data_IF_631148773953
#
_entry.id   IF_631148773953
#
_cell.length_a   1.000
_cell.length_b   1.000
_cell.length_c   1.000
_cell.angle_alpha   90.00
_cell.angle_beta   90.00
_cell.angle_gamma   90.00
#
_symmetry.space_group_name_H-M   'P 1'
#
loop_
_entity.id
_entity.type
_entity.pdbx_description
1 polymer ?
#
# COMPACT_ATOMS: atom_id res chain seq x y z
N UNK A 1 -10.02 26.94 -25.78
CA UNK A 1 -8.98 25.89 -25.55
C UNK A 1 -9.09 24.68 -25.83
N UNK A 2 -8.30 24.15 -27.14
CA UNK A 2 -8.79 22.88 -27.29
C UNK A 2 -9.17 21.97 -26.56
N UNK A 3 -9.51 21.07 -26.42
CA UNK A 3 -9.99 19.59 -25.62
C UNK A 3 -8.31 18.94 -25.81
N UNK A 4 -7.54 18.84 -27.12
CA UNK A 4 -6.33 18.06 -27.03
C UNK A 4 -5.11 18.57 -25.90
N UNK A 5 -5.40 20.10 -26.02
CA UNK A 5 -4.39 20.30 -25.21
C UNK A 5 -4.84 20.20 -23.97
N UNK A 6 -6.09 20.15 -23.68
CA UNK A 6 -6.29 19.77 -21.89
C UNK A 6 -5.81 18.34 -21.65
N UNK A 7 -6.18 17.60 -22.56
CA UNK A 7 -5.73 16.17 -22.97
C UNK A 7 -4.28 15.76 -22.14
N UNK A 8 -3.27 17.19 -23.63
CA UNK A 8 -1.72 16.25 -23.26
C UNK A 8 -1.08 17.32 -22.27
N UNK A 9 -1.42 18.32 -21.48
CA UNK A 9 -1.64 18.74 -20.56
C UNK A 9 -2.20 17.90 -18.73
N UNK A 10 -2.88 17.00 -19.21
CA UNK A 10 -3.41 16.36 -18.12
C UNK A 10 -2.31 15.06 -18.06
N UNK A 11 -2.11 14.26 -19.19
CA UNK A 11 -1.00 13.32 -19.58
C UNK A 11 0.56 13.35 -18.57
N UNK A 12 1.08 14.50 -18.87
CA UNK A 12 2.00 15.08 -18.56
C UNK A 12 2.02 15.41 -17.08
N UNK A 13 0.92 15.95 -16.38
CA UNK A 13 1.12 16.40 -15.30
C UNK A 13 0.73 14.92 -14.17
N UNK A 14 -0.42 14.01 -14.81
CA UNK A 14 -0.69 12.41 -15.00
C UNK A 14 0.48 11.60 -14.73
N UNK A 15 1.60 11.58 -15.67
CA UNK A 15 3.05 11.31 -15.69
C UNK A 15 3.85 11.54 -15.09
N UNK A 16 3.90 12.92 -14.15
CA UNK A 16 4.98 13.93 -13.14
C UNK A 16 4.48 13.02 -11.85
N UNK A 17 3.09 13.33 -11.67
CA UNK A 17 2.72 13.24 -10.22
C UNK A 17 2.74 11.53 -9.83
N UNK A 18 2.43 10.69 -10.77
CA UNK A 18 2.52 9.24 -10.56
C UNK A 18 4.74 9.15 -10.70
N UNK A 19 5.01 9.39 -11.30
CA UNK A 19 6.41 9.27 -10.39
C UNK A 19 7.16 9.94 -9.42
N UNK A 20 6.89 11.44 -9.15
CA UNK A 20 6.90 12.09 -8.04
C UNK A 20 6.36 11.80 -6.57
N UNK A 21 5.38 11.09 -6.50
CA UNK A 21 4.77 10.20 -5.51
C UNK A 21 5.60 8.99 -5.44
N UNK A 22 5.32 8.11 -6.36
CA UNK A 22 6.26 6.79 -6.63
C UNK A 22 7.18 6.54 -5.96
N UNK A 23 8.05 7.50 -6.42
CA UNK A 23 9.36 7.07 -5.81
C UNK A 23 9.86 7.55 -4.18
N UNK A 24 9.34 8.46 -3.57
CA UNK A 24 9.24 8.86 -2.18
C UNK A 24 9.50 7.50 -1.50
N UNK A 25 8.29 6.29 -1.67
CA UNK A 25 8.17 5.01 -0.72
C UNK A 25 9.29 4.45 -0.69
N UNK A 26 9.72 3.99 -2.19
CA UNK A 26 10.92 3.37 -2.45
C UNK A 26 12.17 3.75 -1.96
N UNK A 27 12.40 4.85 -2.02
CA UNK A 27 13.83 5.03 -1.87
C UNK A 27 13.86 5.57 -0.13
N UNK A 28 12.89 5.34 0.67
CA UNK A 28 13.03 6.02 1.82
C UNK A 28 13.18 4.27 2.29
N UNK A 29 12.43 3.33 1.93
CA UNK A 29 12.69 2.59 2.55
C UNK A 29 13.76 1.58 1.76
N UNK A 30 14.46 1.64 0.64
CA UNK A 30 15.55 1.26 0.28
C UNK A 30 16.99 1.99 0.81
N UNK A 31 16.69 3.09 1.37
CA UNK A 31 17.49 3.86 2.17
C UNK A 31 17.84 3.19 4.04
N UNK A 32 16.67 3.36 4.13
CA UNK A 32 16.30 2.42 5.44
C UNK A 32 17.03 1.37 5.39
N UNK A 33 17.10 0.64 4.64
CA UNK A 33 17.45 -0.96 4.65
C UNK A 33 19.19 -0.83 4.37
N UNK A 34 19.18 -0.22 3.49
CA UNK A 34 20.83 0.08 3.28
C UNK A 34 21.55 0.59 4.70
N UNK A 35 20.56 1.46 5.54
CA UNK A 35 21.42 1.85 6.91
C UNK A 35 21.63 0.63 7.81
N UNK A 36 20.44 0.20 7.70
CA UNK A 36 20.35 -1.01 8.60
C UNK A 36 21.40 -2.02 8.49
N UNK A 37 22.18 -2.58 6.89
CA UNK A 37 23.02 -3.29 6.62
C UNK A 37 24.12 -2.82 6.65
N UNK A 38 24.50 -1.35 6.77
CA UNK A 38 25.39 -0.29 6.86
C UNK A 38 25.74 -1.08 8.34
N UNK A 39 24.99 -0.88 9.79
CA UNK A 39 25.21 -1.04 11.12
C UNK A 39 25.31 -2.69 11.33
N UNK A 40 24.83 -3.41 10.45
CA UNK A 40 24.85 -5.06 10.34
C UNK A 40 26.50 -5.64 9.81
N UNK A 41 26.45 -4.55 8.90
CA UNK A 41 27.93 -5.14 8.09
C UNK A 41 29.51 -4.75 9.37
N UNK A 42 29.21 -3.43 9.87
CA UNK A 42 29.44 -2.91 10.59
C UNK A 42 29.75 -3.62 11.88
N UNK A 43 28.77 -4.41 12.30
CA UNK A 43 29.36 -5.57 13.10
C UNK A 43 29.90 -6.75 12.98
N UNK A 44 29.86 -6.91 11.64
CA UNK A 44 29.80 -7.93 11.17
C UNK A 44 30.47 -8.68 10.22
N UNK A 45 32.14 -7.49 9.68
CA UNK A 45 32.42 -7.56 8.79
C UNK A 45 32.77 -8.51 7.80
N UNK A 46 33.31 -9.99 8.10
CA UNK A 46 33.44 -11.20 7.61
C UNK A 46 31.84 -11.72 6.96
N UNK A 47 30.93 -10.86 6.98
CA UNK A 47 29.37 -11.57 7.04
C UNK A 47 29.04 -10.65 5.39
N UNK A 48 29.91 -9.63 5.45
CA UNK A 48 29.27 -8.80 4.29
C UNK A 48 28.81 -9.09 2.81
N UNK A 49 29.09 -10.09 2.69
CA UNK A 49 28.53 -10.20 1.14
C UNK A 49 27.25 -10.93 1.82
N UNK A 50 26.72 -11.96 2.77
CA UNK A 50 25.58 -12.09 3.12
C UNK A 50 24.86 -11.07 3.13
N UNK A 51 25.13 -10.38 4.03
CA UNK A 51 24.01 -9.43 4.74
C UNK A 51 24.18 -8.45 2.91
N UNK A 52 24.59 -8.28 2.37
CA UNK A 52 24.90 -7.27 1.26
C UNK A 52 23.78 -8.32 0.38
N UNK A 53 24.10 -8.79 -0.01
CA UNK A 53 22.63 -10.15 -0.97
C UNK A 53 21.49 -9.79 -0.21
N UNK A 54 21.23 -10.13 0.97
CA UNK A 54 19.97 -9.35 1.83
C UNK A 54 19.06 -8.31 1.62
N UNK A 55 20.23 -7.42 1.36
CA UNK A 55 20.03 -5.72 1.45
C UNK A 55 19.52 -6.12 -0.28
N UNK A 56 20.23 -6.12 -1.31
CA UNK A 56 20.05 -5.82 -2.62
C UNK A 56 18.71 -6.76 -2.37
N UNK A 57 18.36 -7.99 -2.38
CA UNK A 57 16.96 -8.67 -2.26
C UNK A 57 15.76 -7.65 -1.84
N UNK A 58 16.06 -7.18 -0.77
CA UNK A 58 14.93 -6.50 0.03
C UNK A 58 14.81 -4.99 -0.82
N UNK A 59 15.87 -4.21 -1.25
CA UNK A 59 15.56 -3.48 -1.98
C UNK A 59 15.16 -3.81 -3.77
N UNK A 60 15.60 -4.78 -4.05
CA UNK A 60 14.61 -5.01 -5.68
C UNK A 60 13.42 -5.55 -5.11
N UNK A 61 12.62 -6.44 -4.21
CA UNK A 61 10.92 -5.88 -3.82
C UNK A 61 10.45 -4.21 -3.07
N UNK A 62 11.50 -3.73 -2.44
CA UNK A 62 11.18 -2.00 -2.71
C UNK A 62 10.84 -1.65 -3.57
N UNK A 63 11.95 -1.55 -4.32
CA UNK A 63 11.66 -0.92 -6.02
C UNK A 63 10.47 -0.97 -6.66
N UNK A 64 9.81 -2.18 -6.57
CA UNK A 64 8.59 -2.79 -7.70
C UNK A 64 7.58 -1.54 -7.32
N UNK A 65 7.42 -0.94 -6.59
CA UNK A 65 6.27 -0.01 -6.13
C UNK A 65 6.79 1.19 -7.64
N UNK A 66 7.99 1.61 -7.30
CA UNK A 66 8.59 2.75 -8.05
C UNK A 66 8.63 2.25 -9.48
N UNK A 67 9.04 0.82 -9.96
CA UNK A 67 8.65 0.68 -11.15
C UNK A 67 7.31 0.77 -12.12
N UNK A 68 6.40 0.54 -10.81
CA UNK A 68 4.83 0.44 -10.97
C UNK A 68 4.44 1.49 -11.52
N UNK A 69 4.89 2.68 -11.15
CA UNK A 69 4.79 4.50 -11.01
C UNK A 69 5.33 4.91 -12.15
N UNK A 70 6.60 4.05 -12.72
CA UNK A 70 7.13 4.21 -13.59
C UNK A 70 6.71 3.73 -15.04
N UNK A 71 5.78 2.90 -15.15
CA UNK A 71 4.87 1.79 -15.89
C UNK A 71 3.89 3.14 -15.94
N UNK A 72 3.14 3.36 -15.24
CA UNK A 72 1.78 4.64 -14.90
C UNK A 72 1.94 5.55 -16.48
N UNK A 73 3.29 5.62 -15.78
CA UNK A 73 3.97 7.53 -16.02
C UNK A 73 4.56 7.08 -18.08
N UNK A 74 5.05 6.13 -17.94
CA UNK A 74 5.22 5.53 -19.61
C UNK A 74 4.22 5.56 -20.16
N UNK A 75 3.38 4.86 -19.72
CA UNK A 75 2.02 4.96 -20.39
C UNK A 75 1.59 6.06 -20.35
N UNK A 76 1.22 6.90 -19.40
CA UNK A 76 0.62 8.29 -19.66
C UNK A 76 1.59 9.07 -20.89
N UNK A 77 2.79 9.16 -21.04
CA UNK A 77 3.46 10.00 -21.72
C UNK A 77 3.13 9.48 -23.18
N UNK A 78 3.12 7.94 -23.57
CA UNK A 78 3.73 7.36 -24.88
C UNK A 78 2.32 6.95 -25.20
N UNK A 79 1.39 7.26 -24.71
CA UNK A 79 -0.30 6.93 -25.04
C UNK A 79 -1.48 7.53 -25.60
N UNK A 80 -2.17 7.43 -26.48
CA UNK A 80 -3.47 8.29 -26.44
C UNK A 80 -4.91 7.42 -26.29
N UNK A 81 -4.50 8.15 -24.40
CA UNK A 81 -6.03 7.52 -23.57
C UNK A 81 -7.05 8.46 -24.53
N UNK A 82 -7.40 8.39 -25.87
CA UNK A 82 -9.07 8.84 -26.21
C UNK A 82 -8.80 10.45 -26.41
N UNK A 83 -10.04 11.34 -26.63
CA UNK A 83 -10.14 12.16 -27.12
C UNK A 83 -11.43 12.69 -26.21
N UNK A 84 -11.95 11.99 -24.97
CA UNK A 84 -13.35 12.29 -24.47
C UNK A 84 -12.95 13.38 -23.74
N UNK A 85 -14.17 14.36 -23.22
CA UNK A 85 -14.27 15.23 -22.01
C UNK A 85 -13.98 14.68 -21.07
N UNK A 86 -14.14 13.69 -20.53
CA UNK A 86 -13.54 12.91 -19.41
C UNK A 86 -11.84 12.50 -18.97
N UNK A 87 -11.13 12.39 -20.03
CA UNK A 87 -10.33 11.82 -20.53
C UNK A 87 -8.88 12.47 -19.52
N UNK A 88 -9.02 13.64 -19.16
CA UNK A 88 -7.88 14.49 -18.50
C UNK A 88 -8.48 13.78 -17.00
N UNK A 89 -9.59 13.99 -16.85
CA UNK A 89 -9.62 12.96 -15.42
C UNK A 89 -9.11 12.14 -14.55
N UNK A 90 -8.99 11.25 -15.83
CA UNK A 90 -8.94 9.78 -15.90
C UNK A 90 -6.96 9.49 -15.99
N UNK A 91 -6.34 10.73 -16.55
CA UNK A 91 -5.21 10.58 -16.83
C UNK A 91 -4.94 11.11 -15.36
N UNK A 92 -4.96 12.33 -15.17
CA UNK A 92 -4.21 12.84 -13.72
C UNK A 92 -4.69 11.45 -12.33
N UNK A 93 -6.01 11.36 -12.55
CA UNK A 93 -6.50 10.08 -11.70
C UNK A 93 -5.45 8.52 -11.41
N UNK A 94 -5.24 8.24 -12.55
CA UNK A 94 -4.47 6.96 -12.62
C UNK A 94 -3.00 7.04 -12.24
N UNK A 95 -2.69 8.42 -12.86
CA UNK A 95 -1.11 9.07 -12.30
C UNK A 95 -1.33 9.14 -10.73
N UNK A 96 -2.32 9.76 -10.19
CA UNK A 96 -2.53 9.83 -8.50
C UNK A 96 -2.40 8.64 -8.15
N UNK A 97 -3.15 7.63 -7.96
CA UNK A 97 -3.91 6.86 -8.18
C UNK A 97 -3.00 5.62 -7.41
N UNK A 98 -1.27 5.38 -8.59
CA UNK A 98 -0.78 4.63 -8.69
C UNK A 98 0.59 5.38 -7.86
N UNK A 99 0.98 6.92 -7.43
CA UNK A 99 2.25 7.28 -7.02
C UNK A 99 1.60 7.08 -5.74
N UNK A 100 0.12 7.70 -5.09
CA UNK A 100 -0.33 7.76 -3.54
C UNK A 100 0.07 6.11 -3.46
N UNK A 101 -0.40 5.09 -4.20
CA UNK A 101 -0.61 3.65 -3.60
C UNK A 101 1.11 3.07 -3.83
N UNK A 102 2.04 3.38 -4.09
CA UNK A 102 3.51 3.33 -3.85
C UNK A 102 3.88 3.41 -2.67
N UNK A 103 3.35 4.78 -2.05
CA UNK A 103 4.41 5.32 -0.82
C UNK A 103 4.07 4.40 0.12
N UNK A 104 3.41 3.94 0.71
CA UNK A 104 3.58 2.73 1.70
C UNK A 104 3.98 1.64 1.19
N UNK A 105 3.89 0.85 0.08
CA UNK A 105 4.06 -0.06 -0.22
C UNK A 105 5.80 -0.23 -0.25
N UNK A 106 6.46 1.06 -0.63
CA UNK A 106 8.30 1.50 -0.90
C UNK A 106 8.41 1.09 0.80
N UNK A 107 7.81 2.09 1.71
CA UNK A 107 8.32 1.79 2.87
C UNK A 107 8.04 0.95 4.10
N UNK A 108 6.82 0.41 3.41
CA UNK A 108 6.14 -0.85 4.74
C UNK A 108 7.51 -2.11 3.84
N UNK A 109 7.53 -2.13 2.62
CA UNK A 109 8.42 -3.08 2.41
C UNK A 109 10.15 -3.10 2.76
N UNK A 110 10.52 -2.44 3.31
CA UNK A 110 11.98 -1.80 3.47
C UNK A 110 12.24 -2.08 4.89
N UNK A 111 11.33 -2.06 5.63
CA UNK A 111 11.35 -2.41 7.25
C UNK A 111 11.85 -3.76 7.40
N UNK A 112 11.08 -4.70 7.11
CA UNK A 112 11.66 -6.27 7.41
C UNK A 112 13.07 -6.71 6.23
N UNK A 113 12.87 -5.87 5.43
CA UNK A 113 14.64 -6.25 4.92
C UNK A 113 15.63 -5.46 5.54
N UNK A 114 15.38 -4.30 6.12
CA UNK A 114 16.53 -3.80 7.13
C UNK A 114 16.59 -4.67 8.60
N UNK A 115 15.40 -5.24 9.08
CA UNK A 115 15.36 -6.21 10.34
C UNK A 115 15.94 -7.56 9.76
N UNK A 116 16.10 -7.69 8.91
CA UNK A 116 16.48 -9.19 7.90
C UNK A 116 17.90 -8.78 8.06
N UNK A 117 18.75 -7.74 7.76
CA UNK A 117 20.04 -7.48 7.63
C UNK A 117 20.45 -7.67 9.37
N UNK A 118 19.87 -7.00 9.72
CA UNK A 118 20.35 -6.30 11.22
C UNK A 118 20.05 -8.35 12.13
N UNK A 119 19.07 -8.87 12.06
CA UNK A 119 18.97 -9.83 12.08
C UNK A 119 20.22 -11.50 11.67
N UNK A 120 20.13 -10.99 10.83
CA UNK A 120 21.64 -12.15 10.03
C UNK A 120 22.87 -11.70 10.66
N UNK A 121 22.81 -10.53 11.23
CA UNK A 121 24.56 -9.90 11.78
C UNK A 121 24.43 -10.79 13.20
N UNK A 122 22.96 -10.72 13.83
CA UNK A 122 23.02 -11.26 15.41
C UNK A 122 22.84 -12.81 15.19
N UNK A 123 22.40 -13.44 14.27
CA UNK A 123 22.03 -14.91 14.47
C UNK A 123 22.42 -15.82 13.00
N UNK A 124 23.74 -15.47 12.58
CA UNK A 124 23.74 -16.20 11.33
C UNK A 124 23.03 -17.70 10.47
N UNK A 125 22.99 -18.60 11.49
CA UNK A 125 22.29 -19.89 11.48
C UNK A 125 21.01 -19.64 10.77
N UNK A 126 20.58 -18.43 11.05
CA UNK A 126 18.93 -18.10 10.37
C UNK A 126 18.75 -17.43 9.52
N UNK A 127 19.72 -17.35 8.33
CA UNK A 127 19.54 -16.57 7.51
C UNK A 127 18.93 -17.01 6.13
N UNK A 128 18.61 -18.14 5.89
CA UNK A 128 17.51 -18.82 5.01
C UNK A 128 16.27 -18.42 5.63
N UNK A 129 15.52 -18.80 6.99
CA UNK A 129 14.28 -17.89 7.40
C UNK A 129 13.73 -17.05 7.61
N UNK A 130 14.88 -15.98 7.65
CA UNK A 130 14.97 -14.64 7.87
C UNK A 130 14.82 -13.84 6.40
N UNK A 131 15.49 -14.17 5.38
CA UNK A 131 15.45 -14.31 4.24
C UNK A 131 13.80 -14.54 3.79
N UNK A 132 13.41 -15.72 4.00
CA UNK A 132 12.48 -16.15 3.86
C UNK A 132 11.07 -15.06 4.08
N UNK A 133 11.24 -15.16 5.40
CA UNK A 133 10.42 -14.05 6.28
C UNK A 133 10.15 -12.83 5.77
N UNK A 134 11.46 -11.82 5.43
CA UNK A 134 11.33 -10.94 4.80
C UNK A 134 10.60 -11.09 3.26
N UNK A 135 11.12 -12.26 2.53
CA UNK A 135 10.13 -12.18 1.25
C UNK A 135 8.91 -12.16 1.62
N UNK A 136 8.23 -13.13 2.46
CA UNK A 136 6.82 -13.30 2.58
C UNK A 136 6.43 -11.80 3.20
N UNK A 137 6.75 -11.01 4.05
CA UNK A 137 6.49 -9.94 4.90
C UNK A 137 6.42 -8.64 3.48
N UNK A 138 7.29 -8.70 2.92
CA UNK A 138 7.90 -7.60 2.06
C UNK A 138 6.86 -7.74 0.76
N UNK A 139 6.40 -8.85 0.66
CA UNK A 139 5.53 -9.58 -0.65
C UNK A 139 4.36 -8.99 -0.54
N UNK A 140 3.61 -9.25 1.16
CA UNK A 140 2.51 -9.05 1.50
C UNK A 140 2.32 -7.32 1.16
N UNK A 141 2.98 -6.41 2.46
CA UNK A 141 3.48 -5.41 1.58
C UNK A 141 3.06 -4.08 0.31
N UNK A 142 3.27 -5.16 -0.34
CA UNK A 142 3.05 -4.98 -1.91
C UNK A 142 2.03 -4.99 -2.64
N UNK A 143 1.13 -5.80 -1.81
CA UNK A 143 -0.44 -5.86 -2.26
C UNK A 143 -0.84 -4.65 -2.76
N UNK A 144 -0.99 -3.68 -1.84
CA UNK A 144 -1.55 -2.59 -1.71
C UNK A 144 -1.01 -1.81 -3.20
N UNK A 145 0.29 -1.92 -3.55
CA UNK A 145 0.66 -1.12 -4.82
C UNK A 145 -0.04 -2.11 -6.15
N UNK A 146 0.12 -3.29 -5.98
CA UNK A 146 -0.98 -3.81 -6.98
C UNK A 146 -2.16 -3.84 -7.32
N UNK A 147 -2.83 -3.10 -6.11
CA UNK A 147 -4.29 -2.60 -5.97
C UNK A 147 -4.65 -0.85 -6.97
N UNK A 148 -3.45 -0.65 -6.70
CA UNK A 148 -3.66 1.11 -6.92
C UNK A 148 -2.76 0.60 -8.91
N UNK A 149 -2.25 0.30 -9.08
CA UNK A 149 -1.04 -0.70 -10.13
C UNK A 149 -2.91 -1.02 -11.14
N UNK A 150 -3.85 -1.70 -10.18
CA UNK A 150 -5.01 -1.83 -11.18
C UNK A 150 -5.97 -1.29 -11.62
N UNK A 151 -6.52 -0.62 -10.44
CA UNK A 151 -7.50 0.23 -10.53
C UNK A 151 -6.60 1.75 -11.19
N UNK A 152 -5.54 2.24 -11.59
CA UNK A 152 -5.21 2.88 -12.58
C UNK A 152 -4.82 2.12 -13.61
N UNK A 153 -4.46 0.90 -13.94
CA UNK A 153 -4.87 0.56 -15.50
C UNK A 153 -6.54 0.25 -15.68
N UNK A 154 -7.52 -0.10 -14.77
CA UNK A 154 -8.83 0.10 -15.18
C UNK A 154 -9.20 1.14 -15.44
N UNK A 155 -9.04 2.52 -15.14
CA UNK A 155 -9.39 3.76 -15.22
C UNK A 155 -8.52 4.10 -16.56
N UNK A 156 -7.28 3.47 -17.11
CA UNK A 156 -6.69 3.76 -18.24
C UNK A 156 -7.21 3.41 -19.66
N UNK A 157 -7.90 1.89 -19.35
CA UNK A 157 -8.67 1.15 -20.75
C UNK A 157 -10.17 1.01 -20.39
N UNK A 158 -10.75 1.48 -18.92
CA UNK A 158 -12.39 1.41 -18.99
C UNK A 158 -12.63 2.97 -20.08
N UNK A 159 -13.81 2.09 -20.99
CA UNK A 159 -14.50 2.73 -21.88
C UNK A 159 -15.54 4.36 -21.24
N UNK A 160 -15.28 5.31 -20.95
CA UNK A 160 -15.96 6.12 -20.58
C UNK A 160 -16.92 6.97 -21.09
N UNK A 161 -16.56 7.19 -22.35
CA UNK A 161 -17.66 7.50 -23.63
C UNK A 161 -18.36 8.00 -23.45
N UNK A 162 -19.46 7.12 -23.02
CA UNK A 162 -20.67 6.82 -22.62
C UNK A 162 -21.39 7.72 -21.68
N UNK A 163 -20.41 7.99 -20.52
CA UNK A 163 -20.48 8.52 -19.92
C UNK A 163 -20.94 10.32 -19.49
N UNK A 164 -22.02 10.43 -18.82
CA UNK A 164 -22.04 11.89 -18.70
C UNK A 164 -21.06 12.65 -17.84
N UNK A 165 -20.00 13.66 -18.23
CA UNK A 165 -19.07 14.40 -17.59
C UNK A 165 -19.16 14.42 -16.36
N UNK A 166 -20.36 14.90 -16.17
CA UNK A 166 -20.65 15.36 -14.51
C UNK A 166 -21.56 14.42 -14.04
N UNK A 167 -22.02 13.50 -12.93
CA UNK A 167 -20.50 13.75 -12.01
C UNK A 167 -19.49 12.55 -12.10
N UNK A 168 -19.36 11.64 -12.96
CA UNK A 168 -18.59 10.65 -13.07
C UNK A 168 -16.85 11.56 -13.56
N UNK A 169 -16.97 12.56 -13.70
CA UNK A 169 -15.30 13.08 -13.67
C UNK A 169 -14.90 12.62 -11.88
N UNK A 170 -15.35 13.43 -11.01
CA UNK A 170 -15.56 13.05 -9.71
C UNK A 170 -15.90 11.82 -9.22
N UNK A 171 -16.79 11.02 -9.89
CA UNK A 171 -16.20 9.44 -9.05
C UNK A 171 -14.87 8.48 -9.56
N UNK A 172 -14.37 9.09 -10.87
CA UNK A 172 -13.20 8.82 -11.29
C UNK A 172 -11.60 9.14 -10.20
N UNK A 173 -12.01 10.09 -10.26
CA UNK A 173 -10.62 11.41 -9.10
C UNK A 173 -11.17 10.54 -7.69
N UNK A 174 -12.44 10.28 -7.13
CA UNK A 174 -12.63 9.78 -6.07
C UNK A 174 -12.18 8.56 -5.94
N UNK A 175 -12.43 7.62 -7.04
CA UNK A 175 -12.21 5.81 -7.21
C UNK A 175 -9.99 5.96 -7.00
N UNK A 176 -9.82 7.09 -7.62
CA UNK A 176 -8.20 6.69 -7.68
C UNK A 176 -7.33 7.17 -6.12
N UNK A 177 -8.14 7.99 -5.75
CA UNK A 177 -8.05 8.22 -4.08
C UNK A 177 -8.44 7.76 -3.08
N UNK A 178 -9.37 6.82 -3.31
CA UNK A 178 -9.76 6.11 -2.35
C UNK A 178 -8.82 4.99 -2.06
N UNK A 179 -8.10 4.00 -3.31
CA UNK A 179 -7.04 3.12 -3.36
C UNK A 179 -5.76 3.45 -3.26
N UNK A 180 -5.75 4.72 -3.89
CA UNK A 180 -4.05 5.35 -3.75
C UNK A 180 -3.78 5.52 -2.12
N UNK A 181 -4.83 6.59 -1.21
CA UNK A 181 -5.05 6.66 -0.31
C UNK A 181 -5.01 5.48 0.81
N UNK A 182 -5.40 4.34 0.81
CA UNK A 182 -5.96 3.48 1.75
C UNK A 182 -4.88 2.62 1.69
N UNK A 183 -3.68 2.73 0.80
CA UNK A 183 -2.91 1.61 0.20
C UNK A 183 -1.71 2.38 1.26
N UNK A 184 -1.69 3.52 1.82
CA UNK A 184 -0.60 3.69 2.67
C UNK A 184 -0.23 2.98 4.14
N UNK A 185 -1.71 2.87 4.55
CA UNK A 185 -1.29 2.68 6.17
C UNK A 185 -1.24 1.30 5.97
N UNK A 186 -1.37 0.20 5.55
CA UNK A 186 -1.49 -1.23 5.62
C UNK A 186 -0.26 -1.27 5.38
N UNK A 187 0.25 -1.29 4.09
CA UNK A 187 1.58 -1.49 3.68
C UNK A 187 2.90 -0.97 4.67
N UNK A 188 2.47 -0.14 5.33
CA UNK A 188 3.03 0.69 6.54
C UNK A 188 3.18 -0.72 7.91
N UNK A 189 1.77 -0.88 8.19
CA UNK A 189 1.49 -1.60 9.24
C UNK A 189 2.11 -3.23 9.05
N UNK A 190 1.83 -3.64 7.67
CA UNK A 190 1.91 -4.85 7.79
C UNK A 190 3.94 -5.18 7.58
N UNK A 191 4.74 -4.02 6.79
CA UNK A 191 6.00 -3.63 7.51
C UNK A 191 6.74 -3.97 8.67
N UNK A 192 5.61 -3.52 9.54
CA UNK A 192 6.36 -3.47 10.89
C UNK A 192 5.99 -4.35 11.43
N UNK A 193 4.55 -5.32 11.33
CA UNK A 193 4.80 -6.98 11.66
C UNK A 193 5.47 -7.50 10.97
N UNK A 194 6.30 -7.45 9.51
CA UNK A 194 7.03 -8.21 8.73
C UNK A 194 8.18 -8.23 9.87
N UNK A 195 8.86 -6.96 9.97
CA UNK A 195 9.80 -6.42 10.86
C UNK A 195 10.11 -7.29 12.14
N UNK A 196 8.73 -6.95 12.66
CA UNK A 196 8.73 -7.75 14.32
C UNK A 196 9.28 -9.58 14.23
N UNK A 197 9.00 -9.93 12.38
CA UNK A 197 8.66 -11.12 13.14
C UNK A 197 10.12 -11.73 12.69
N UNK A 198 10.75 -10.54 11.62
CA UNK A 198 12.24 -11.20 11.56
C UNK A 198 13.18 -10.68 12.48
N UNK A 199 12.90 -9.76 13.50
CA UNK A 199 13.59 -9.84 14.76
C UNK A 199 13.38 -11.19 15.91
N UNK A 200 11.73 -11.63 15.70
CA UNK A 200 11.74 -12.55 16.97
C UNK A 200 12.61 -13.90 16.57
N UNK A 201 12.52 -14.05 15.20
CA UNK A 201 12.85 -15.22 14.80
C UNK A 201 14.52 -15.23 14.87
N UNK A 202 15.41 -13.62 14.97
CA UNK A 202 16.64 -13.63 14.98
C UNK A 202 16.57 -14.16 16.34
N UNK A 203 15.85 -13.66 17.46
CA UNK A 203 16.21 -14.12 18.75
C UNK A 203 15.52 -15.40 19.39
N UNK A 204 14.58 -15.93 18.66
CA UNK A 204 13.93 -17.05 19.35
C UNK A 204 13.86 -17.97 17.72
N UNK A 205 14.94 -18.76 17.21
CA UNK A 205 14.64 -19.39 16.41
C UNK A 205 13.85 -20.78 16.14
N UNK A 206 13.44 -21.39 17.48
CA UNK A 206 12.93 -22.81 17.74
C UNK A 206 11.15 -22.14 17.39
N UNK A 207 10.53 -20.72 17.54
CA UNK A 207 9.60 -20.17 17.51
C UNK A 207 9.22 -19.58 15.88
N UNK A 208 10.64 -19.77 14.97
CA UNK A 208 9.84 -19.36 13.60
C UNK A 208 8.94 -19.46 12.87
N UNK A 209 8.01 -20.80 13.06
CA UNK A 209 6.77 -21.29 12.48
C UNK A 209 5.87 -20.57 13.18
N UNK A 210 5.91 -20.30 14.09
CA UNK A 210 4.90 -19.81 15.37
C UNK A 210 4.77 -18.21 14.75
N UNK A 211 5.89 -17.32 14.59
CA UNK A 211 6.02 -16.46 14.80
C UNK A 211 5.81 -16.03 13.32
N UNK A 212 6.01 -15.92 12.13
CA UNK A 212 5.49 -16.32 10.81
C UNK A 212 4.18 -16.60 10.85
N UNK A 213 3.46 -17.44 11.45
CA UNK A 213 1.66 -17.92 11.62
C UNK A 213 1.11 -16.85 12.26
N UNK A 214 1.61 -16.20 12.93
CA UNK A 214 1.44 -15.01 13.83
C UNK A 214 1.50 -13.41 13.21
N UNK A 215 2.48 -13.29 12.56
CA UNK A 215 2.63 -12.50 11.39
C UNK A 215 1.52 -12.25 9.82
N UNK A 216 1.34 -13.24 9.24
CA UNK A 216 0.19 -13.34 8.69
C UNK A 216 -1.16 -13.24 9.18
N UNK A 217 -1.73 -14.09 10.40
CA UNK A 217 -2.65 -13.42 10.78
C UNK A 217 -2.51 -11.78 11.20
N UNK A 218 -1.86 -11.13 11.80
CA UNK A 218 -2.07 -10.00 11.53
C UNK A 218 -2.19 -9.04 10.40
N UNK A 219 -1.26 -9.05 9.30
CA UNK A 219 -1.38 -8.69 8.09
C UNK A 219 -2.73 -8.76 7.76
N UNK A 220 -3.32 -9.94 7.54
CA UNK A 220 -4.22 -9.99 7.19
C UNK A 220 -5.59 -9.31 7.55
N UNK A 221 -5.63 -8.99 8.82
CA UNK A 221 -6.57 -8.59 9.10
C UNK A 221 -5.53 -6.84 9.49
N UNK A 222 -4.80 -6.36 8.84
CA UNK A 222 -4.59 -4.78 8.73
C UNK A 222 -4.63 -4.57 7.13
N UNK A 223 -4.92 -5.81 6.44
CA UNK A 223 -4.82 -5.59 4.66
C UNK A 223 -6.35 -5.03 4.71
N UNK A 224 -7.28 -4.70 5.89
CA UNK A 224 -8.69 -5.16 5.62
C UNK A 224 -8.89 -3.95 5.04
N UNK A 225 -8.61 -2.83 5.60
CA UNK A 225 -8.51 -1.19 5.16
C UNK A 225 -8.38 -1.12 3.39
N UNK A 226 -7.21 -1.87 3.42
CA UNK A 226 -6.77 -1.55 1.34
C UNK A 226 -7.98 -2.42 1.16
N UNK A 227 -8.31 -3.04 1.18
CA UNK A 227 -9.56 -3.94 0.51
C UNK A 227 -10.73 -2.95 0.44
N UNK A 228 -11.19 -1.85 1.56
CA UNK A 228 -12.21 -1.46 1.89
C UNK A 228 -12.16 0.10 0.28
N UNK A 229 -10.65 0.47 0.69
CA UNK A 229 -10.09 1.60 -0.69
C UNK A 229 -10.29 0.88 -1.52
N UNK A 230 -10.12 -0.27 -2.18
CA UNK A 230 -10.52 -1.08 -3.55
C UNK A 230 -12.29 -1.03 -3.63
N UNK A 231 -12.49 -1.76 -2.96
CA UNK A 231 -13.96 -2.14 -3.00
C UNK A 231 -15.09 -0.74 -3.70
N UNK A 232 -14.45 0.50 -2.74
CA UNK A 232 -15.00 1.95 -2.97
C UNK A 232 -14.90 2.44 -4.53
N UNK A 233 -13.22 1.94 -5.04
CA UNK A 233 -12.89 2.59 -6.07
C UNK A 233 -13.58 1.92 -7.15
N UNK A 234 -13.77 0.32 -7.12
CA UNK A 234 -14.46 -0.45 -7.69
C UNK A 234 -16.12 0.08 -8.27
N UNK A 235 -16.70 0.25 -7.39
CA UNK A 235 -18.18 0.48 -7.17
C UNK A 235 -17.73 2.06 -7.92
N UNK A 236 -17.26 2.83 -7.98
CA UNK A 236 -17.43 4.34 -8.54
C UNK A 236 -17.26 4.20 -9.60
N UNK A 237 -16.22 2.89 -10.20
CA UNK A 237 -15.69 3.04 -11.53
C UNK A 237 -17.21 2.56 -12.17
N UNK A 238 -17.53 1.24 -11.90
CA UNK A 238 -18.64 0.83 -12.39
C UNK A 238 -20.04 1.14 -12.37
N UNK A 239 -20.16 1.98 -11.21
CA UNK A 239 -21.39 2.45 -11.35
C UNK A 239 -21.58 3.61 -12.28
N UNK A 240 -22.75 3.42 -12.71
CA UNK A 240 -23.47 4.63 -13.70
C UNK A 240 -24.35 5.63 -12.59
N UNK A 241 -23.91 7.12 -13.14
CA UNK A 241 -24.59 8.04 -12.68
C UNK A 241 -25.18 8.73 -13.50
N UNK A 242 -26.94 9.31 -13.10
CA UNK A 242 -27.75 10.36 -14.16
C UNK A 242 -26.46 11.64 -14.32
N UNK A 243 -26.77 12.10 -15.57
CA UNK A 243 -26.67 13.69 -15.74
C UNK A 243 -26.94 14.49 -14.93
N UNK A 244 -25.91 15.42 -14.17
CA UNK A 244 -26.51 16.03 -13.37
C UNK A 244 -25.41 17.60 -13.46
N UNK A 245 -26.45 19.19 -13.17
CA UNK A 245 -25.72 20.08 -12.50
C UNK A 245 -25.45 20.85 -11.56
N UNK A 246 -26.11 19.67 -10.41
CA UNK A 246 -25.90 19.78 -9.68
C UNK A 246 -24.53 19.15 -8.89
N UNK A 247 -23.75 20.40 -8.09
CA UNK A 247 -22.31 20.40 -7.81
C UNK A 247 -22.11 18.88 -6.31
N UNK A 248 -23.45 18.88 -5.90
CA UNK A 248 -23.38 18.04 -4.85
C UNK A 248 -23.13 16.71 -4.89
N UNK A 249 -23.62 15.87 -6.06
CA UNK A 249 -23.13 14.38 -6.56
C UNK A 249 -22.04 14.09 -7.11
N UNK A 250 -21.83 15.25 -7.70
CA UNK A 250 -20.07 15.03 -7.74
C UNK A 250 -19.01 15.16 -6.60
N UNK A 251 -19.38 16.24 -5.81
CA UNK A 251 -18.76 16.55 -4.59
C UNK A 251 -18.66 15.36 -3.24
N UNK A 252 -20.30 14.43 -3.10
CA UNK A 252 -20.53 12.84 -2.74
C UNK A 252 -19.27 12.23 -3.40
N UNK A 253 -19.51 11.93 -4.60
CA UNK A 253 -18.60 10.91 -5.14
C UNK A 253 -16.85 11.19 -4.95
N UNK A 254 -16.71 12.43 -4.90
CA UNK A 254 -15.31 12.89 -4.74
C UNK A 254 -14.89 12.42 -3.18
N UNK A 255 -15.75 13.06 -2.28
CA UNK A 255 -15.68 12.98 -0.71
C UNK A 255 -15.54 11.66 -0.64
N UNK A 256 -16.73 10.24 -1.01
CA UNK A 256 -16.92 8.89 -0.31
C UNK A 256 -15.13 8.48 -0.98
N UNK A 257 -14.55 8.78 -1.87
CA UNK A 257 -12.89 8.35 -1.98
C UNK A 257 -12.28 8.97 -1.20
N UNK A 258 -12.03 10.03 -1.30
CA UNK A 258 -11.59 10.91 0.02
C UNK A 258 -11.75 10.73 1.31
N UNK A 259 -12.77 9.70 2.14
CA UNK A 259 -13.33 9.57 2.87
C UNK A 259 -12.75 8.22 3.45
N UNK A 260 -12.48 7.27 2.54
CA UNK A 260 -12.53 5.65 2.78
C UNK A 260 -10.61 6.07 2.46
N UNK A 261 -10.17 6.92 1.65
CA UNK A 261 -8.72 6.81 1.08
C UNK A 261 -7.95 7.01 2.53
N UNK A 262 -8.36 8.45 3.09
CA UNK A 262 -7.34 8.61 4.01
C UNK A 262 -7.69 8.06 5.73
N UNK A 263 -9.34 7.69 5.62
CA UNK A 263 -9.81 7.11 6.66
C UNK A 263 -9.35 5.20 6.82
N UNK A 264 -8.65 5.23 6.25
CA UNK A 264 -7.70 4.20 6.00
C UNK A 264 -6.63 3.86 6.90
N UNK A 265 -5.88 4.74 6.08
CA UNK A 265 -4.84 5.39 6.98
C UNK A 265 -4.33 4.57 7.90
N UNK A 266 -5.04 5.48 9.14
CA UNK A 266 -4.83 5.23 10.88
C UNK A 266 -5.31 3.49 10.84
N UNK A 267 -6.39 3.12 11.18
CA UNK A 267 -6.04 1.52 11.26
C UNK A 267 -5.45 0.85 10.56
N UNK A 268 -4.88 0.69 9.27
CA UNK A 268 -3.83 -0.10 8.78
C UNK A 268 -2.61 0.10 9.33
N UNK A 269 -2.25 1.40 10.07
CA UNK A 269 -0.94 1.67 10.86
C UNK A 269 -1.07 1.22 12.02
N UNK A 270 -2.54 1.74 13.33
CA UNK A 270 -2.77 0.87 14.44
C UNK A 270 -2.61 -0.29 14.35
N UNK A 271 -3.04 -1.48 13.41
CA UNK A 271 -3.91 -3.01 13.90
C UNK A 271 -2.28 -3.30 13.38
N UNK A 272 -1.14 -2.83 12.58
CA UNK A 272 0.37 -3.03 12.49
C UNK A 272 1.08 -3.36 13.68
N UNK A 273 1.02 -1.70 14.27
CA UNK A 273 1.56 -1.67 15.54
C UNK A 273 0.67 -2.84 16.59
N UNK A 274 -0.56 -3.10 16.35
CA UNK A 274 -0.98 -4.59 17.42
C UNK A 274 0.00 -5.74 17.52
N UNK A 275 -0.14 -6.43 15.93
CA UNK A 275 0.58 -6.98 15.25
C UNK A 275 1.67 -7.27 15.63
N UNK A 276 2.90 -6.46 15.34
CA UNK A 276 4.01 -6.00 15.95
C UNK A 276 4.00 -6.04 17.43
N UNK A 277 3.16 -5.67 17.92
CA UNK A 277 3.46 -5.99 19.92
C UNK A 277 3.16 -7.60 19.73
N UNK A 278 2.23 -7.99 19.27
CA UNK A 278 1.90 -9.57 19.40
C UNK A 278 2.77 -10.51 19.21
N UNK A 279 3.85 -10.16 17.76
CA UNK A 279 4.91 -10.97 17.41
C UNK A 279 6.22 -11.19 18.09
N UNK A 280 6.17 -9.93 18.84
CA UNK A 280 7.27 -9.87 19.64
C UNK A 280 7.33 -10.80 20.98
N UNK A 281 5.87 -10.60 21.13
CA UNK A 281 6.16 -11.22 22.78
C UNK A 281 5.58 -12.83 22.77
N UNK A 282 5.00 -13.31 21.58
CA UNK A 282 5.10 -14.54 21.60
C UNK A 282 6.09 -15.38 21.32
N UNK A 283 7.00 -14.64 21.07
CA UNK A 283 8.07 -15.38 20.70
C UNK A 283 9.09 -15.56 22.00
N UNK A 284 8.78 -14.16 22.84
CA UNK A 284 9.13 -14.90 24.48
C UNK A 284 8.41 -15.48 25.03
N UNK A 285 7.04 -15.38 25.06
CA UNK A 285 6.13 -16.16 26.14
C UNK A 285 5.13 -17.13 25.13
N UNK A 286 6.09 -18.54 24.93
CA UNK A 286 4.82 -19.28 23.91
C UNK A 286 3.84 -19.82 24.64
N UNK A 287 3.64 -20.03 25.72
CA UNK A 287 2.70 -20.46 27.02
C UNK A 287 1.19 -19.16 27.07
N UNK A 288 2.03 -18.38 26.67
CA UNK A 288 0.77 -17.11 26.66
C UNK A 288 0.57 -16.54 25.08
N UNK A 289 0.82 -17.71 24.30
CA UNK A 289 0.51 -17.47 22.98
C UNK A 289 -1.30 -17.14 22.56
N UNK A 290 -2.29 -17.90 22.94
CA UNK A 290 -3.51 -17.76 22.64
C UNK A 290 -4.27 -16.67 22.91
N UNK A 291 -3.88 -16.05 24.20
CA UNK A 291 -4.16 -15.03 25.12
C UNK A 291 -3.04 -13.82 23.96
N UNK A 292 -2.23 -13.83 23.76
CA UNK A 292 -1.90 -12.36 23.13
C UNK A 292 -2.24 -12.63 22.00
N UNK A 293 -2.23 -13.86 21.01
CA UNK A 293 -3.36 -13.90 19.89
C UNK A 293 -4.36 -13.52 20.00
N UNK A 294 -5.51 -13.69 20.95
CA UNK A 294 -6.82 -13.25 21.33
C UNK A 294 -6.73 -11.57 21.61
N UNK A 295 -6.15 -10.99 22.61
CA UNK A 295 -5.70 -9.56 22.69
C UNK A 295 -5.36 -8.28 21.42
N UNK A 296 -4.02 -9.18 20.75
CA UNK A 296 -4.07 -8.87 19.09
C UNK A 296 -5.34 -8.50 18.31
N UNK A 297 -6.24 -9.32 18.47
CA UNK A 297 -7.50 -9.61 17.36
C UNK A 297 -8.40 -8.22 17.79
N UNK A 298 -8.77 -8.75 19.62
CA UNK A 298 -9.38 -7.50 19.96
C UNK A 298 -9.09 -6.11 19.49
N UNK A 299 -7.68 -6.09 19.80
CA UNK A 299 -7.03 -4.58 20.09
C UNK A 299 -7.14 -4.18 18.39
N UNK A 300 -6.89 -5.11 17.74
CA UNK A 300 -6.59 -4.73 15.66
C UNK A 300 -8.68 -4.38 15.36
N UNK A 301 -9.75 -5.10 15.63
CA UNK A 301 -11.06 -5.10 15.52
C UNK A 301 -11.33 -3.87 16.35
N UNK A 302 -10.77 -3.35 17.04
CA UNK A 302 -11.12 -1.86 18.38
C UNK A 302 -10.64 -0.89 17.02
N UNK A 303 -9.22 -0.90 16.79
CA UNK A 303 -8.18 0.01 15.83
C UNK A 303 -9.33 0.13 14.37
N UNK A 304 -10.46 -1.05 13.95
CA UNK A 304 -10.53 -0.93 12.79
C UNK A 304 -12.22 -0.44 12.49
N UNK A 305 -12.79 0.15 13.66
CA UNK A 305 -14.00 0.54 13.83
C UNK A 305 -13.73 2.35 13.17
N UNK A 306 -12.71 2.69 13.01
CA UNK A 306 -12.56 3.71 12.05
C UNK A 306 -12.56 3.75 10.68
N UNK A 307 -12.06 2.32 10.53
CA UNK A 307 -12.05 1.99 9.11
C UNK A 307 -13.38 2.20 8.46
N UNK A 308 -14.16 1.08 9.49
CA UNK A 308 -15.47 0.61 9.22
C UNK A 308 -16.54 1.92 9.09
N UNK A 309 -16.34 2.97 10.24
CA UNK A 309 -16.90 4.36 9.80
C UNK A 309 -16.75 5.09 8.54
N UNK A 310 -15.70 4.90 7.98
CA UNK A 310 -15.05 5.66 7.01
C UNK A 310 -15.72 5.30 5.73
N UNK A 311 -15.86 3.86 5.79
CA UNK A 311 -16.60 2.86 4.98
C UNK A 311 -17.95 3.08 4.75
N UNK A 312 -18.47 3.32 5.80
CA UNK A 312 -20.18 3.49 5.42
C UNK A 312 -20.38 4.88 5.44
N UNK A 313 -19.58 5.77 5.73
CA UNK A 313 -20.12 7.39 5.06
C UNK A 313 -19.64 7.33 4.14
N UNK A 314 -18.51 6.45 3.28
CA UNK A 314 -18.49 6.92 1.86
C UNK A 314 -19.90 6.05 0.93
N UNK A 315 -20.32 4.71 1.86
CA UNK A 315 -21.11 4.21 1.00
C UNK A 315 -22.78 4.93 1.24
N UNK A 316 -22.66 5.56 2.37
CA UNK A 316 -23.73 6.65 2.13
C UNK A 316 -23.69 7.71 1.20
N UNK A 317 -22.39 8.36 1.27
CA UNK A 317 -22.24 9.36 0.03
C UNK A 317 -22.14 8.63 -1.71
N UNK A 318 -22.37 7.54 -1.65
CA UNK A 318 -22.62 7.00 -2.86
C UNK A 318 -24.34 6.43 -3.69
N UNK A 319 -24.78 5.89 -2.36
CA UNK A 319 -26.16 5.03 -2.74
C UNK A 319 -27.25 5.98 -2.59
N UNK A 320 -27.15 7.27 -1.11
CA UNK A 320 -27.98 8.13 -0.67
C UNK A 320 -28.04 9.63 -1.43
N UNK A 321 -26.87 9.91 -1.06
CA UNK A 321 -26.83 11.41 -1.57
C UNK A 321 -26.36 11.24 -3.54
#
# INVERSE_FOLDING_TARGET
MDLHVYINAASVWGAAISMLLGAVGAAIGEGYTAACANEAISRSPHRAGEIFKSMLMGQAITETSAIFALLISMILLFTNVGSDPITPYVLISAGLCMGLGSIGAGIGSGLPAGACCLGISRQPEMSDKLTTNMLIGSSIAQTTAIYSLAVSLMMLFLNLSSHPVSPTWAAVVGAGLSVGLAAIGPAIGEGMAAKAACDGIARKPQASVQITSLMLLGMAVTESTGVYGLLISVILLFKSFAATTAIAPAMALLSAGLCMGIGAIGPGIGEGYTASAAIKWTGRNEKGAGVITRTMLVGQAVSESTGIYSLVIAFIMIFVV
#
